data_IF_465552845712
#
_entry.id   IF_465552845712
#
_cell.length_a   1.000
_cell.length_b   1.000
_cell.length_c   1.000
_cell.angle_alpha   90.00
_cell.angle_beta   90.00
_cell.angle_gamma   90.00
#
_symmetry.space_group_name_H-M   'P 1'
#
loop_
_entity.id
_entity.type
_entity.pdbx_description
1 polymer ?
#
# COMPACT_ATOMS: atom_id res chain seq x y z
N UNK A 1 7.08 -7.58 2.04
CA UNK A 1 6.20 -8.76 2.12
C UNK A 1 6.48 -9.82 1.13
N UNK A 2 5.57 -10.61 1.17
CA UNK A 2 6.10 -12.08 0.94
C UNK A 2 4.54 -12.50 0.38
N UNK A 3 3.99 -12.89 -0.56
CA UNK A 3 2.99 -13.63 -0.93
C UNK A 3 3.08 -15.52 -1.06
N UNK A 4 2.46 -15.97 -0.44
CA UNK A 4 2.91 -17.66 -0.73
C UNK A 4 1.68 -18.08 -1.25
N UNK A 5 2.25 -18.44 -2.65
CA UNK A 5 1.47 -19.73 -3.67
C UNK A 5 2.20 -20.73 -3.21
N UNK A 6 1.65 -22.20 -3.07
CA UNK A 6 2.14 -23.65 -2.76
C UNK A 6 3.33 -23.58 -2.97
N UNK A 7 4.32 -23.01 -3.90
CA UNK A 7 5.18 -23.39 -4.49
C UNK A 7 5.71 -22.48 -4.63
N UNK A 8 5.65 -21.23 -4.64
CA UNK A 8 6.46 -19.93 -5.25
C UNK A 8 6.03 -18.75 -4.30
N UNK A 9 6.43 -17.18 -4.18
CA UNK A 9 6.04 -15.58 -4.07
C UNK A 9 6.18 -15.15 -4.94
N UNK A 10 5.56 -13.55 -4.43
CA UNK A 10 5.73 -12.49 -5.55
C UNK A 10 6.14 -11.08 -4.42
N UNK A 11 7.74 -10.79 -4.77
CA UNK A 11 7.82 -9.49 -4.05
C UNK A 11 7.81 -7.95 -5.32
N UNK A 12 7.94 -7.19 -4.59
CA UNK A 12 8.24 -5.45 -5.05
C UNK A 12 9.52 -5.11 -4.93
N UNK A 13 9.72 -4.49 -6.01
CA UNK A 13 11.06 -3.39 -5.86
C UNK A 13 10.90 -2.30 -5.29
N UNK A 14 11.74 -1.30 -5.41
CA UNK A 14 11.77 0.22 -5.19
C UNK A 14 11.17 1.21 -6.34
N UNK A 15 11.01 0.17 -7.65
CA UNK A 15 10.47 1.05 -8.88
C UNK A 15 9.08 0.49 -8.58
N UNK A 16 8.30 -0.53 -8.19
CA UNK A 16 7.10 -1.33 -8.06
C UNK A 16 6.84 -2.36 -8.96
N UNK A 17 8.35 -2.35 -9.51
CA UNK A 17 8.16 -3.90 -10.35
C UNK A 17 8.05 -5.28 -9.42
N UNK A 18 6.99 -5.76 -10.09
CA UNK A 18 7.09 -7.35 -9.19
C UNK A 18 7.70 -8.26 -10.34
N UNK A 19 8.57 -8.97 -9.02
CA UNK A 19 9.23 -10.42 -9.18
C UNK A 19 8.32 -11.24 -8.95
N UNK A 20 8.25 -12.59 -9.57
CA UNK A 20 7.46 -13.72 -9.41
C UNK A 20 8.89 -14.95 -8.88
N UNK A 21 8.56 -14.90 -7.66
CA UNK A 21 9.99 -16.14 -7.51
C UNK A 21 9.54 -17.75 -7.06
N UNK A 22 9.62 -18.69 -7.95
CA UNK A 22 9.43 -20.16 -8.41
C UNK A 22 10.75 -20.60 -7.23
N UNK A 23 9.69 -21.25 -6.25
CA UNK A 23 10.53 -22.25 -5.38
C UNK A 23 10.21 -23.62 -5.30
N UNK A 24 9.72 -23.92 -6.23
CA UNK A 24 9.22 -25.34 -6.13
C UNK A 24 10.10 -26.27 -6.44
N UNK A 25 11.65 -25.74 -6.88
CA UNK A 25 12.76 -26.54 -7.36
C UNK A 25 14.16 -26.12 -6.51
N UNK A 26 15.01 -27.47 -6.52
CA UNK A 26 16.43 -26.66 -5.37
C UNK A 26 16.98 -25.70 -5.90
N UNK A 27 16.44 -24.98 -7.41
CA UNK A 27 16.96 -23.65 -8.39
C UNK A 27 15.83 -22.91 -8.03
N UNK A 28 16.46 -21.67 -7.29
CA UNK A 28 14.95 -20.61 -7.88
C UNK A 28 14.82 -19.83 -8.82
N UNK A 29 14.04 -19.51 -9.50
CA UNK A 29 13.58 -19.06 -10.72
C UNK A 29 13.20 -17.44 -10.97
N UNK A 30 13.60 -16.66 -10.82
CA UNK A 30 12.69 -15.27 -10.62
C UNK A 30 12.56 -15.00 -11.88
N UNK A 31 11.45 -14.45 -12.28
CA UNK A 31 10.85 -13.41 -13.60
C UNK A 31 10.12 -12.39 -12.92
N UNK A 32 10.26 -11.13 -13.74
CA UNK A 32 9.29 -9.73 -13.81
C UNK A 32 8.24 -10.07 -14.13
N UNK A 33 6.78 -10.32 -13.86
CA UNK A 33 5.92 -10.20 -14.37
C UNK A 33 5.01 -9.12 -14.43
N UNK A 34 4.99 -7.76 -14.32
CA UNK A 34 4.93 -6.77 -14.54
C UNK A 34 5.66 -5.97 -15.35
N UNK A 35 5.46 -4.48 -16.08
CA UNK A 35 5.80 -3.83 -16.11
C UNK A 35 5.73 -2.43 -14.92
N UNK A 36 6.62 -1.60 -15.26
CA UNK A 36 6.72 -0.31 -14.23
C UNK A 36 5.30 0.53 -14.93
N UNK A 37 4.69 0.89 -13.13
CA UNK A 37 3.95 1.56 -13.54
C UNK A 37 4.38 3.28 -13.99
N UNK A 38 3.31 4.11 -14.34
CA UNK A 38 3.31 4.79 -14.99
C UNK A 38 4.48 5.96 -14.63
N UNK A 39 5.36 6.56 -14.70
CA UNK A 39 5.98 7.82 -13.98
C UNK A 39 5.01 8.57 -13.36
N UNK A 40 5.06 8.91 -12.00
CA UNK A 40 3.85 10.31 -11.23
C UNK A 40 5.12 11.26 -10.90
N UNK A 41 4.48 12.28 -11.18
CA UNK A 41 5.30 13.46 -11.02
C UNK A 41 5.27 13.60 -9.57
N UNK A 42 4.58 13.10 -8.77
CA UNK A 42 5.02 13.13 -7.13
C UNK A 42 6.51 12.20 -7.28
N UNK A 43 7.86 12.55 -6.41
CA UNK A 43 8.77 12.11 -6.37
C UNK A 43 8.65 11.42 -4.71
N UNK A 44 7.90 11.41 -3.84
CA UNK A 44 7.28 10.25 -2.75
C UNK A 44 6.17 9.73 -2.58
N UNK A 45 6.61 8.26 -3.02
CA UNK A 45 5.16 7.44 -2.67
C UNK A 45 5.29 6.09 -2.53
N UNK A 46 4.65 5.24 -1.27
CA UNK A 46 4.88 4.34 -1.07
C UNK A 46 4.24 3.28 -2.09
N UNK A 47 4.41 1.56 -2.05
CA UNK A 47 4.19 1.42 -2.75
C UNK A 47 4.20 -0.53 -1.90
N UNK A 48 2.81 -0.88 -2.33
CA UNK A 48 2.40 -2.09 -1.40
C UNK A 48 2.03 -3.02 -2.38
N UNK A 49 2.14 -4.78 -2.22
CA UNK A 49 2.14 -5.75 -2.89
C UNK A 49 0.46 -6.32 -2.58
N UNK A 50 -0.28 -6.45 -2.57
CA UNK A 50 -1.29 -7.13 -2.11
C UNK A 50 -2.28 -8.04 -2.46
N UNK A 51 -2.18 -9.08 -1.85
CA UNK A 51 -3.42 -10.25 -2.97
C UNK A 51 -4.74 -10.45 -2.21
N UNK A 52 -5.51 -10.00 -3.27
CA UNK A 52 -6.87 -10.04 -2.92
C UNK A 52 -7.37 -10.97 -2.56
N UNK A 53 -9.08 -10.72 -1.59
CA UNK A 53 -9.55 -12.20 -0.97
C UNK A 53 -9.85 -12.94 -2.68
N UNK A 54 -10.26 -12.78 -3.73
CA UNK A 54 -10.25 -13.12 -4.95
C UNK A 54 -8.98 -13.98 -5.38
N UNK A 55 -7.35 -13.97 -4.92
CA UNK A 55 -6.60 -14.26 -5.35
C UNK A 55 -5.95 -13.18 -6.85
N UNK A 56 -6.43 -11.75 -6.78
CA UNK A 56 -5.64 -11.47 -7.47
C UNK A 56 -4.17 -10.52 -6.62
N UNK A 57 -3.60 -10.10 -7.57
CA UNK A 57 -2.01 -9.45 -7.23
C UNK A 57 -2.32 -8.03 -7.34
N UNK A 58 -2.69 -7.55 -6.34
CA UNK A 58 -2.83 -5.73 -6.24
C UNK A 58 -1.53 -4.68 -6.22
N UNK A 59 -1.54 -3.94 -6.31
CA UNK A 59 -0.08 -2.70 -6.17
C UNK A 59 -1.00 -1.47 -5.49
N UNK A 60 -0.90 -1.36 -4.33
CA UNK A 60 -1.57 0.00 -3.80
C UNK A 60 -0.26 1.33 -3.89
N UNK A 61 -0.62 2.47 -4.69
CA UNK A 61 0.29 3.49 -4.67
C UNK A 61 -0.27 4.51 -3.65
N UNK A 62 0.86 4.85 -2.82
CA UNK A 62 0.19 6.15 -1.52
C UNK A 62 0.86 7.38 -1.89
N UNK A 63 0.54 8.23 -2.40
CA UNK A 63 1.08 9.55 -2.80
C UNK A 63 1.18 10.23 -1.59
N UNK A 64 2.35 11.08 -1.15
CA UNK A 64 2.74 11.98 0.22
C UNK A 64 2.68 13.18 -0.33
N UNK A 65 2.93 13.95 0.32
CA UNK A 65 3.11 15.78 0.39
C UNK A 65 3.94 15.73 1.65
N UNK A 66 5.01 16.98 1.67
CA UNK A 66 5.23 17.26 2.79
C UNK A 66 4.08 18.37 3.47
N UNK A 67 3.99 18.80 4.85
CA UNK A 67 2.93 19.06 5.49
C UNK A 67 3.76 20.65 5.48
N UNK A 68 2.99 21.75 5.21
CA UNK A 68 3.55 23.04 5.05
C UNK A 68 4.01 23.49 6.43
N UNK A 69 3.23 23.30 7.30
CA UNK A 69 3.56 23.76 8.92
C UNK A 69 4.72 23.11 9.66
N UNK A 70 4.58 21.83 9.32
CA UNK A 70 5.87 20.48 10.16
C UNK A 70 6.83 20.37 9.36
N UNK A 71 8.34 20.53 9.95
CA UNK A 71 9.50 20.03 8.93
C UNK A 71 9.36 18.25 8.89
N UNK A 72 9.44 17.71 7.59
CA UNK A 72 9.48 16.62 7.78
C UNK A 72 8.72 15.48 7.41
N UNK A 73 7.56 16.21 7.98
CA UNK A 73 6.32 15.27 7.99
C UNK A 73 5.49 15.55 7.01
N UNK A 74 4.99 14.29 6.62
CA UNK A 74 4.13 13.60 4.99
C UNK A 74 3.23 13.25 5.38
N UNK A 75 1.92 13.81 4.74
CA UNK A 75 0.21 13.01 4.92
C UNK A 75 0.53 12.56 3.85
N UNK A 76 -0.33 11.88 3.42
CA UNK A 76 -0.71 11.01 2.43
C UNK A 76 -1.91 12.12 1.29
N UNK A 77 -1.74 12.29 0.66
CA UNK A 77 -2.75 12.77 -0.47
C UNK A 77 -3.42 12.15 -1.52
N UNK A 78 -2.90 11.34 -1.49
CA UNK A 78 -4.21 10.22 -2.85
C UNK A 78 -3.57 8.86 -2.53
N UNK A 79 -4.11 8.04 -3.01
CA UNK A 79 -4.40 6.32 -3.42
C UNK A 79 -4.38 6.16 -4.87
N UNK A 80 -3.77 5.29 -5.06
CA UNK A 80 -4.32 4.39 -6.20
C UNK A 80 -3.98 3.10 -6.01
N UNK A 81 -4.91 2.35 -6.61
CA UNK A 81 -4.63 0.72 -6.58
C UNK A 81 -4.95 0.14 -8.32
N UNK A 82 -4.08 -0.30 -8.44
CA UNK A 82 -3.73 -1.24 -9.54
C UNK A 82 -3.89 -2.97 -9.57
N UNK A 83 -4.70 -3.82 -10.28
CA UNK A 83 -4.19 -4.83 -10.86
C UNK A 83 -3.91 -5.67 -11.35
N UNK A 84 -2.66 -6.38 -11.57
CA UNK A 84 -2.01 -6.98 -12.27
C UNK A 84 -3.04 -7.78 -12.73
N UNK A 85 -3.25 -7.74 -14.74
CA UNK A 85 -3.83 -8.53 -15.38
C UNK A 85 -2.82 -8.73 -16.88
N UNK A 86 -2.34 -9.74 -16.87
CA UNK A 86 -1.77 -10.24 -18.20
C UNK A 86 -0.71 -9.20 -18.44
N UNK A 87 0.17 -9.49 -17.35
CA UNK A 87 1.76 -8.36 -17.47
C UNK A 87 0.88 -6.99 -17.77
N UNK A 88 -0.13 -6.37 -17.30
CA UNK A 88 -0.45 -4.85 -17.59
C UNK A 88 -0.83 -4.36 -16.44
N UNK A 89 -0.80 -3.43 -15.44
CA UNK A 89 -1.46 -2.54 -14.60
C UNK A 89 -2.71 -2.26 -15.10
N UNK A 90 -3.88 -2.68 -14.38
CA UNK A 90 -5.18 -1.83 -14.36
C UNK A 90 -5.49 -1.10 -13.21
N UNK A 91 -5.50 -0.04 -13.44
CA UNK A 91 -6.16 1.19 -12.28
C UNK A 91 -7.51 0.72 -12.08
N UNK A 92 -7.93 0.11 -10.72
CA UNK A 92 -8.97 -0.04 -9.87
C UNK A 92 -9.44 1.03 -9.51
N UNK A 93 -10.95 1.46 -9.98
CA UNK A 93 -11.58 2.58 -9.46
C UNK A 93 -12.67 1.90 -7.83
N UNK A 94 -12.61 0.65 -7.89
CA UNK A 94 -13.58 0.04 -6.77
C UNK A 94 -12.79 -1.22 -6.25
N UNK A 95 -12.68 -1.60 -4.64
CA UNK A 95 -12.58 -2.49 -4.63
C UNK A 95 -13.59 -4.10 -4.51
N UNK A 96 -14.70 -3.44 -4.23
CA UNK A 96 -15.76 -4.27 -3.99
C UNK A 96 -16.01 -4.76 -2.50
N UNK A 97 -15.90 -5.77 -1.59
CA UNK A 97 -15.80 -6.10 -0.68
C UNK A 97 -14.58 -6.49 0.08
N UNK A 98 -13.17 -6.23 -1.18
CA UNK A 98 -11.66 -5.75 -0.47
C UNK A 98 -11.45 -5.35 0.70
N UNK A 99 -11.15 -5.15 1.87
CA UNK A 99 -10.25 -4.28 2.89
C UNK A 99 -9.29 -4.38 2.38
N UNK A 100 -8.39 -3.27 1.94
CA UNK A 100 -6.60 -3.57 2.09
C UNK A 100 -6.37 -2.56 3.72
N UNK A 101 -5.04 -3.64 4.04
CA UNK A 101 -4.41 -2.96 5.34
C UNK A 101 -3.13 -2.71 4.71
N UNK A 102 -2.54 -1.62 5.06
CA UNK A 102 -0.63 -1.18 4.22
C UNK A 102 -0.52 -0.51 4.94
N UNK A 103 0.81 -0.86 5.33
CA UNK A 103 2.25 -0.47 6.21
C UNK A 103 3.08 -0.90 6.05
N UNK A 104 4.16 -0.04 6.95
CA UNK A 104 5.81 -0.17 6.55
C UNK A 104 6.42 -1.77 6.09
N UNK A 105 5.85 -2.58 7.33
CA UNK A 105 6.07 -4.63 7.29
C UNK A 105 5.11 -4.84 6.14
N UNK A 106 3.94 -5.05 6.20
CA UNK A 106 3.32 -6.14 5.73
C UNK A 106 1.80 -5.26 4.81
N UNK A 107 1.46 -5.84 4.26
CA UNK A 107 0.15 -5.38 3.75
C UNK A 107 -0.95 -7.06 3.59
N UNK A 108 -1.89 -6.77 3.66
CA UNK A 108 -3.03 -7.67 4.00
C UNK A 108 -4.75 -7.41 3.43
N UNK A 109 -5.09 -7.95 2.56
CA UNK A 109 -6.62 -8.31 2.12
C UNK A 109 -8.14 -8.62 3.14
N UNK A 110 -8.71 -8.19 3.37
CA UNK A 110 -9.71 -9.18 3.99
C UNK A 110 -11.21 -8.43 3.50
N UNK A 111 -12.35 -9.56 2.89
CA UNK A 111 -13.74 -9.06 3.21
C UNK A 111 -14.15 -8.45 3.83
N UNK A 112 -14.56 -7.18 3.91
CA UNK A 112 -14.93 -6.49 4.58
C UNK A 112 -16.15 -6.94 5.77
N UNK A 113 -17.05 -7.89 4.79
CA UNK A 113 -18.32 -8.18 5.40
C UNK A 113 -17.50 -9.61 6.23
N UNK A 114 -16.95 -9.77 6.68
CA UNK A 114 -16.12 -10.81 7.63
C UNK A 114 -15.63 -10.35 8.81
N UNK A 115 -15.64 -8.68 9.15
CA UNK A 115 -15.54 -7.98 10.02
C UNK A 115 -16.21 -6.75 10.04
N UNK A 116 -17.31 -6.89 11.20
CA UNK A 116 -17.87 -5.55 11.46
C UNK A 116 -17.12 -4.02 11.34
N UNK A 117 -16.34 -4.19 11.93
CA UNK A 117 -15.69 -2.75 11.60
C UNK A 117 -14.75 -2.55 10.54
N UNK A 118 -14.53 -3.07 9.51
CA UNK A 118 -14.00 -2.97 8.04
C UNK A 118 -15.08 -2.77 7.03
N UNK A 119 -14.90 -1.16 6.04
CA UNK A 119 -15.77 -0.67 5.36
C UNK A 119 -15.67 -1.93 4.00
N UNK A 120 -16.13 -1.63 3.27
CA UNK A 120 -16.07 -2.76 2.06
C UNK A 120 -15.23 -1.51 0.97
N UNK A 121 -13.93 -1.80 -0.02
CA UNK A 121 -14.07 -0.18 -0.58
C UNK A 121 -12.54 0.17 -0.04
N UNK A 122 -12.32 0.19 1.11
CA UNK A 122 -11.78 0.88 1.76
C UNK A 122 -10.23 0.28 2.15
N UNK A 123 -9.27 1.14 2.27
CA UNK A 123 -7.79 1.00 2.26
C UNK A 123 -7.20 2.04 3.71
N UNK A 124 -6.92 0.60 4.77
CA UNK A 124 -6.85 1.45 5.69
C UNK A 124 -4.79 1.58 5.85
N UNK A 125 -4.06 2.80 5.96
CA UNK A 125 -3.06 2.80 5.82
C UNK A 125 -2.16 3.29 7.42
N UNK A 126 -1.05 3.22 7.49
CA UNK A 126 -0.44 3.56 8.69
C UNK A 126 1.11 3.95 8.27
N UNK A 127 1.79 4.61 9.71
CA UNK A 127 3.31 5.37 8.51
C UNK A 127 3.80 4.96 8.25
N UNK A 128 4.43 4.69 7.07
CA UNK A 128 5.84 4.44 6.31
C UNK A 128 7.23 4.80 7.13
N UNK A 129 7.94 3.67 7.15
CA UNK A 129 8.98 3.89 7.75
C UNK A 129 10.26 4.66 6.76
N UNK A 130 10.06 4.78 5.10
CA UNK A 130 11.00 5.06 4.29
C UNK A 130 11.31 6.67 4.12
N UNK A 131 10.31 7.33 4.59
CA UNK A 131 10.37 9.16 4.58
C UNK A 131 10.58 9.65 5.93
N UNK A 132 10.47 9.04 7.09
CA UNK A 132 10.84 9.38 8.12
C UNK A 132 12.42 9.34 8.92
N UNK A 133 13.55 10.15 8.00
CA UNK A 133 14.45 10.30 8.49
C UNK A 133 15.06 11.72 8.99
N UNK A 134 14.00 11.94 9.76
CA UNK A 134 14.55 13.07 10.92
C UNK A 134 14.67 12.12 12.26
N UNK A 135 16.34 11.59 12.62
CA UNK A 135 15.93 11.62 14.47
C UNK A 135 16.46 12.67 14.72
N UNK A 136 16.41 13.86 14.34
CA UNK A 136 17.11 14.80 15.09
C UNK A 136 15.70 16.03 14.63
N UNK A 137 15.12 16.98 15.49
CA UNK A 137 14.83 17.88 15.89
C UNK A 137 13.53 18.34 16.76
N UNK A 138 14.04 19.20 17.19
CA UNK A 138 12.98 19.88 18.12
C UNK A 138 11.96 20.19 17.68
N UNK A 139 10.70 19.44 17.05
CA UNK A 139 9.21 20.09 16.51
C UNK A 139 8.61 20.47 17.37
N UNK A 140 7.93 21.54 17.65
CA UNK A 140 6.64 22.17 18.18
C UNK A 140 5.56 20.98 18.27
N UNK A 141 5.56 19.81 17.46
CA UNK A 141 4.60 19.04 17.24
C UNK A 141 4.41 17.51 18.17
N UNK A 142 5.63 17.38 18.87
CA UNK A 142 5.80 16.67 19.95
C UNK A 142 7.12 15.69 19.13
N UNK A 143 7.75 14.36 19.83
CA UNK A 143 8.16 13.03 19.56
C UNK A 143 7.77 12.48 18.71
N UNK A 144 6.50 12.53 18.64
CA UNK A 144 5.60 11.55 18.17
C UNK A 144 4.43 12.08 16.62
N UNK A 145 4.84 13.24 16.64
CA UNK A 145 3.90 13.91 15.62
C UNK A 145 3.11 13.12 14.93
N UNK A 146 1.45 13.66 14.52
CA UNK A 146 0.75 12.73 13.93
C UNK A 146 0.87 11.68 13.17
N UNK A 147 0.81 10.41 13.51
CA UNK A 147 1.16 9.49 12.27
C UNK A 147 0.31 9.79 11.71
N UNK A 148 1.04 9.64 10.25
CA UNK A 148 -0.03 9.75 8.71
C UNK A 148 -0.50 8.12 8.73
N UNK A 149 -1.56 8.09 9.25
CA UNK A 149 -2.59 7.02 9.25
C UNK A 149 -4.16 7.39 9.07
N UNK A 150 -4.72 6.54 8.49
CA UNK A 150 -5.95 6.63 7.93
C UNK A 150 -6.26 6.02 7.06
N UNK A 151 -7.81 6.12 6.56
CA UNK A 151 -8.61 5.07 6.06
C UNK A 151 -9.11 6.11 4.44
N UNK A 152 -8.74 5.44 4.01
CA UNK A 152 -9.47 5.92 2.17
C UNK A 152 -10.08 5.11 1.57
N UNK A 153 -11.32 5.53 1.17
CA UNK A 153 -12.32 5.02 0.40
C UNK A 153 -11.86 4.82 -0.91
N UNK A 154 -11.72 3.80 -1.70
CA UNK A 154 -10.93 4.09 -3.22
C UNK A 154 -12.44 4.25 -4.46
N UNK A 155 -13.39 4.50 -4.22
CA UNK A 155 -14.59 4.61 -4.87
C UNK A 155 -15.04 5.59 -4.48
N UNK A 156 -14.93 6.10 -3.96
CA UNK A 156 -15.29 7.89 -3.38
C UNK A 156 -14.33 8.58 -3.21
N UNK A 157 -13.09 8.43 -3.32
CA UNK A 157 -11.86 8.70 -3.57
C UNK A 157 -11.35 9.88 -1.99
N UNK A 158 -12.58 9.54 -1.05
CA UNK A 158 -12.20 10.35 0.16
C UNK A 158 -11.22 9.84 1.37
N UNK A 159 -10.71 10.24 1.91
CA UNK A 159 -10.44 10.07 3.48
C UNK A 159 -11.56 9.98 4.24
N UNK A 160 -11.27 9.22 5.54
CA UNK A 160 -12.32 9.28 5.97
C UNK A 160 -11.78 9.24 7.42
N UNK A 161 -12.08 9.69 8.65
CA UNK A 161 -11.55 10.46 10.26
C UNK A 161 -11.53 8.96 10.61
N UNK A 162 -10.29 8.54 11.20
CA UNK A 162 -10.13 7.10 12.21
C UNK A 162 -11.45 7.22 13.41
N UNK A 163 -12.53 6.49 12.64
CA UNK A 163 -13.36 6.07 13.66
C UNK A 163 -13.00 5.20 14.76
N UNK A 164 -12.67 6.12 15.94
CA UNK A 164 -12.21 5.48 17.55
C UNK A 164 -11.64 3.60 17.10
N UNK A 165 -10.52 3.25 17.27
CA UNK A 165 -10.27 2.02 17.82
C UNK A 165 -10.59 2.41 19.56
N UNK A 166 -11.73 1.62 19.79
CA UNK A 166 -11.88 1.25 21.46
C UNK A 166 -11.93 -0.39 21.03
#
# INVERSE_FOLDING_TARGET
MLFIVTIGFYAIDVLGRVLMCDVSSAVVVTKFVSPELPECNCRLHDKYLVESAAGNLLQVLRFLCRRRECINQYETKEIKVFKLDCQNWIELESLGDDALFVGGNDSLSVLASDFPRCQPGCIYYTHGFSHSHSLYHSDPCGPFGPLDMGVFNLEDKCFQVPTTLL
#
